data_IF_641328690207
#
_entry.id   IF_641328690207
#
_cell.length_a   1.000
_cell.length_b   1.000
_cell.length_c   1.000
_cell.angle_alpha   90.00
_cell.angle_beta   90.00
_cell.angle_gamma   90.00
#
_symmetry.space_group_name_H-M   'P 1'
#
loop_
_entity.id
_entity.type
_entity.pdbx_description
1 polymer ?
#
# COMPACT_ATOMS: atom_id res chain seq x y z
N UNK A 1 -24.80 -15.29 -35.70
CA UNK A 1 -24.04 -13.68 -35.76
C UNK A 1 -23.55 -13.81 -37.03
N UNK A 2 -23.85 -12.68 -37.73
CA UNK A 2 -23.43 -12.76 -38.81
C UNK A 2 -21.44 -12.75 -39.15
N UNK A 3 -21.27 -13.16 -40.43
CA UNK A 3 -20.07 -12.81 -41.00
C UNK A 3 -18.68 -11.68 -40.87
N UNK A 4 -19.57 -10.63 -41.24
CA UNK A 4 -18.83 -8.98 -41.10
C UNK A 4 -18.69 -9.07 -39.71
N UNK A 5 -19.75 -9.32 -38.60
CA UNK A 5 -19.43 -8.93 -37.03
C UNK A 5 -18.27 -9.61 -36.28
N UNK A 6 -17.57 -10.79 -36.91
CA UNK A 6 -16.20 -11.67 -36.22
C UNK A 6 -15.64 -10.63 -36.97
N UNK A 7 -15.86 -10.04 -38.61
CA UNK A 7 -14.17 -9.82 -39.17
C UNK A 7 -13.97 -8.47 -38.78
N UNK A 8 -15.32 -7.44 -38.32
CA UNK A 8 -14.70 -6.05 -37.72
C UNK A 8 -13.73 -6.45 -36.56
N UNK A 9 -14.30 -7.33 -35.26
CA UNK A 9 -13.82 -7.52 -34.22
C UNK A 9 -12.05 -8.34 -34.61
N UNK A 10 -12.53 -9.04 -35.92
CA UNK A 10 -10.88 -9.70 -35.64
C UNK A 10 -9.92 -8.72 -36.28
N UNK A 11 -10.37 -7.60 -36.85
CA UNK A 11 -9.31 -6.45 -37.14
C UNK A 11 -9.42 -4.88 -36.02
N UNK A 12 -10.10 -5.49 -34.92
CA UNK A 12 -9.48 -4.28 -33.86
C UNK A 12 -8.78 -4.95 -32.99
N UNK A 13 -8.71 -6.56 -32.67
CA UNK A 13 -7.75 -6.52 -31.71
C UNK A 13 -6.73 -7.57 -33.00
N UNK A 14 -6.77 -7.34 -33.80
CA UNK A 14 -5.15 -6.91 -34.53
C UNK A 14 -4.27 -6.03 -34.28
N UNK A 15 -5.04 -4.89 -34.62
CA UNK A 15 -4.81 -2.97 -34.12
C UNK A 15 -4.31 -3.12 -32.79
N UNK A 16 -5.23 -3.58 -32.09
CA UNK A 16 -4.75 -3.70 -30.37
C UNK A 16 -3.73 -4.55 -29.88
N UNK A 17 -3.78 -5.56 -30.50
CA UNK A 17 -2.26 -6.72 -30.15
C UNK A 17 -0.67 -5.74 -30.74
N UNK A 18 -0.68 -4.70 -31.97
CA UNK A 18 -0.41 -4.45 -32.47
C UNK A 18 0.26 -3.07 -31.33
N UNK A 19 -0.87 -2.51 -31.00
CA UNK A 19 -0.11 -1.43 -30.18
C UNK A 19 0.12 -1.81 -29.03
N UNK A 20 -0.79 -2.64 -28.41
CA UNK A 20 -0.21 -3.33 -27.24
C UNK A 20 1.71 -4.29 -26.74
N UNK A 21 2.07 -4.48 -28.18
CA UNK A 21 3.29 -5.26 -28.00
C UNK A 21 4.37 -4.16 -28.42
N UNK A 22 3.80 -2.70 -28.85
CA UNK A 22 4.54 -1.38 -28.99
C UNK A 22 4.57 -0.73 -27.44
N UNK A 23 3.57 -0.67 -26.66
CA UNK A 23 3.73 0.16 -25.21
C UNK A 23 4.28 -1.27 -24.63
N UNK A 24 4.58 -2.32 -24.79
CA UNK A 24 5.36 -3.61 -24.04
C UNK A 24 6.76 -3.66 -24.30
N UNK A 25 6.90 -3.21 -25.54
CA UNK A 25 8.12 -2.49 -25.89
C UNK A 25 8.93 -1.43 -25.47
N UNK A 26 8.43 -0.65 -25.66
CA UNK A 26 8.72 1.04 -24.66
C UNK A 26 8.60 0.84 -23.39
N UNK A 27 7.73 0.29 -22.78
CA UNK A 27 8.19 -0.05 -21.08
C UNK A 27 8.65 -0.95 -20.57
N UNK A 28 9.28 -1.57 -21.21
CA UNK A 28 10.61 -2.62 -21.35
C UNK A 28 11.92 -2.37 -21.48
N UNK A 29 11.79 -1.46 -22.76
CA UNK A 29 13.52 -0.45 -22.73
C UNK A 29 13.19 0.47 -21.92
N UNK A 30 12.16 1.00 -20.83
CA UNK A 30 12.43 2.66 -20.15
C UNK A 30 12.40 2.08 -18.81
N UNK A 31 12.41 0.45 -18.49
CA UNK A 31 12.39 -0.32 -17.37
C UNK A 31 13.88 -0.53 -17.25
N UNK A 32 14.45 -0.95 -18.44
CA UNK A 32 15.60 -1.13 -18.85
C UNK A 32 16.64 -0.40 -18.65
N UNK A 33 16.56 0.83 -18.99
CA UNK A 33 17.06 2.22 -18.51
C UNK A 33 17.42 2.43 -17.26
N UNK A 34 16.42 2.84 -17.02
CA UNK A 34 16.09 2.87 -15.06
C UNK A 34 16.65 1.99 -14.26
N UNK A 35 16.58 0.79 -14.49
CA UNK A 35 17.57 0.04 -13.64
C UNK A 35 19.09 -0.12 -14.55
N UNK A 36 19.66 0.31 -15.24
CA UNK A 36 21.03 0.66 -15.56
C UNK A 36 21.31 2.02 -14.75
N UNK A 37 20.53 3.02 -14.70
CA UNK A 37 20.72 4.35 -13.92
C UNK A 37 20.96 3.92 -12.35
N UNK A 38 19.60 3.12 -12.01
CA UNK A 38 20.07 2.91 -10.32
C UNK A 38 20.94 2.50 -9.69
N UNK A 39 21.76 1.35 -11.00
CA UNK A 39 22.92 0.65 -10.42
C UNK A 39 24.23 1.37 -10.61
N UNK A 40 24.36 2.58 -11.43
CA UNK A 40 24.96 3.38 -11.49
C UNK A 40 25.71 4.39 -10.79
N UNK A 41 24.15 4.75 -10.18
CA UNK A 41 24.54 5.99 -8.93
C UNK A 41 24.97 4.45 -7.31
N UNK A 42 26.56 4.95 -7.35
CA UNK A 42 27.00 4.13 -6.68
C UNK A 42 26.62 4.43 -4.85
N UNK A 43 26.09 4.93 -4.40
CA UNK A 43 25.30 5.21 -2.79
C UNK A 43 24.01 6.54 -3.01
N UNK A 44 23.09 4.87 -2.48
CA UNK A 44 21.30 5.60 -1.71
C UNK A 44 21.80 6.40 -0.75
N UNK A 45 22.88 6.79 -0.09
CA UNK A 45 23.10 7.26 1.54
C UNK A 45 23.14 8.45 1.36
N UNK A 46 23.08 9.46 0.16
CA UNK A 46 22.92 10.72 -0.04
C UNK A 46 21.24 10.88 -0.95
N UNK A 47 20.26 9.67 -0.72
CA UNK A 47 19.62 10.22 -1.30
C UNK A 47 18.17 10.61 -0.23
N UNK A 48 17.48 11.48 -0.92
CA UNK A 48 16.28 12.59 0.76
C UNK A 48 15.64 11.10 0.25
N UNK A 49 14.46 11.16 1.66
CA UNK A 49 14.09 9.67 2.12
C UNK A 49 12.63 10.00 0.61
N UNK A 50 12.70 11.52 0.66
CA UNK A 50 11.30 11.37 -0.01
C UNK A 50 11.91 11.54 -2.09
N UNK A 51 12.81 11.41 -2.33
CA UNK A 51 13.09 10.80 -3.75
C UNK A 51 13.46 9.75 -3.78
N UNK A 52 13.92 8.77 -2.65
CA UNK A 52 13.69 7.41 -2.46
C UNK A 52 12.25 6.87 -2.66
N UNK A 53 11.35 7.00 -1.84
CA UNK A 53 9.95 7.30 -1.91
C UNK A 53 9.51 7.30 -3.52
N UNK A 54 9.72 8.08 -4.27
CA UNK A 54 9.04 8.54 -5.38
C UNK A 54 9.72 7.55 -6.69
N UNK A 55 11.25 7.55 -6.19
CA UNK A 55 11.70 6.30 -7.10
C UNK A 55 11.21 5.18 -7.42
N UNK A 56 11.23 4.25 -6.14
CA UNK A 56 10.10 3.05 -5.61
C UNK A 56 8.99 2.88 -6.19
N UNK A 57 7.96 4.46 -6.10
CA UNK A 57 6.53 4.20 -5.78
C UNK A 57 6.89 4.46 -7.46
N UNK A 58 7.17 5.20 -8.51
CA UNK A 58 7.24 4.99 -10.17
C UNK A 58 8.01 4.17 -10.58
N UNK A 59 8.54 3.16 -9.86
CA UNK A 59 8.88 2.02 -10.74
C UNK A 59 8.18 0.85 -10.50
N UNK A 60 7.64 0.81 -8.99
CA UNK A 60 6.24 0.19 -8.87
C UNK A 60 5.29 0.26 -9.94
N UNK A 61 5.23 1.25 -10.33
CA UNK A 61 3.71 1.62 -11.30
C UNK A 61 4.31 1.11 -12.87
N UNK A 62 5.34 1.34 -13.02
CA UNK A 62 5.93 1.13 -14.12
C UNK A 62 5.84 -0.30 -14.38
N UNK A 63 6.19 -1.79 -13.38
CA UNK A 63 5.81 -2.76 -13.40
C UNK A 63 4.85 -3.22 -13.44
N UNK A 64 3.85 -2.33 -12.65
CA UNK A 64 1.95 -2.79 -12.59
C UNK A 64 1.71 -2.20 -14.11
N UNK A 65 2.14 -1.41 -14.75
CA UNK A 65 1.55 -0.70 -16.09
C UNK A 65 2.06 -2.09 -17.23
N UNK A 66 3.46 -2.74 -16.67
CA UNK A 66 3.97 -3.37 -18.27
C UNK A 66 3.29 -5.36 -17.95
N UNK A 67 2.56 -5.65 -16.51
CA UNK A 67 2.05 -6.61 -16.50
C UNK A 67 0.77 -6.21 -16.13
N UNK A 68 -0.43 -5.29 -16.78
CA UNK A 68 -1.26 -5.51 -16.68
C UNK A 68 -1.25 -5.48 -18.64
N UNK A 69 -0.38 -4.58 -19.27
CA UNK A 69 -0.32 -4.71 -20.99
C UNK A 69 0.38 -5.98 -21.21
N UNK A 70 1.24 -6.87 -20.35
CA UNK A 70 0.99 -8.13 -20.70
C UNK A 70 -0.41 -9.00 -20.63
N UNK A 71 -1.03 -8.69 -19.37
CA UNK A 71 -1.74 -9.47 -19.55
C UNK A 71 -3.40 -9.18 -20.46
N UNK A 72 -3.32 -8.07 -21.10
CA UNK A 72 -4.09 -7.67 -21.99
C UNK A 72 -3.85 -8.29 -23.08
N UNK A 73 -2.50 -8.12 -23.84
CA UNK A 73 -2.10 -8.98 -24.86
C UNK A 73 -2.05 -10.43 -24.92
N UNK A 74 -1.79 -11.23 -23.95
CA UNK A 74 -2.14 -12.55 -23.60
C UNK A 74 -3.98 -12.78 -23.96
N UNK A 75 -4.82 -11.95 -23.44
CA UNK A 75 -6.14 -12.40 -23.44
C UNK A 75 -6.48 -11.53 -25.30
N UNK A 76 -5.88 -11.05 -25.51
CA UNK A 76 -6.25 -10.44 -27.34
C UNK A 76 -5.78 -11.45 -28.00
N UNK A 77 -4.54 -12.38 -27.86
CA UNK A 77 -4.08 -13.43 -28.18
C UNK A 77 -4.71 -14.43 -28.30
N UNK A 78 -5.07 -15.05 -26.76
CA UNK A 78 -6.42 -15.88 -26.75
C UNK A 78 -7.28 -15.61 -27.78
N UNK A 79 -8.16 -14.48 -27.26
CA UNK A 79 -9.06 -14.17 -28.75
C UNK A 79 -9.20 -14.28 -29.77
N UNK A 80 -7.60 -13.96 -30.58
CA UNK A 80 -7.30 -13.96 -31.83
C UNK A 80 -7.39 -15.99 -32.36
N UNK A 81 -6.49 -16.84 -31.01
CA UNK A 81 -6.78 -18.03 -31.44
C UNK A 81 -7.93 -18.64 -31.32
N UNK A 82 -9.02 -18.22 -30.39
CA UNK A 82 -10.07 -18.64 -30.31
C UNK A 82 -10.88 -18.77 -31.79
N UNK A 83 -10.22 -17.52 -32.34
CA UNK A 83 -11.20 -16.85 -33.84
C UNK A 83 -10.83 -17.59 -34.77
N UNK A 84 -9.39 -18.14 -34.54
CA UNK A 84 -8.72 -19.59 -35.82
C UNK A 84 -9.83 -20.55 -35.68
N UNK A 85 -9.12 -21.19 -34.07
CA UNK A 85 -10.21 -22.49 -34.47
C UNK A 85 -11.55 -22.51 -34.49
N UNK A 86 -12.43 -21.16 -34.81
CA UNK A 86 -13.81 -21.21 -34.54
C UNK A 86 -14.48 -21.22 -33.35
N UNK A 87 -14.54 -21.21 -32.36
CA UNK A 87 -14.50 -21.23 -30.93
C UNK A 87 -15.19 -19.94 -30.44
N UNK A 88 -14.49 -19.25 -30.95
CA UNK A 88 -14.75 -17.56 -30.31
C UNK A 88 -16.37 -17.21 -30.26
N UNK A 89 -16.55 -16.71 -29.38
CA UNK A 89 -17.85 -16.71 -28.48
C UNK A 89 -18.61 -17.53 -27.60
N UNK A 90 -17.58 -18.69 -27.41
CA UNK A 90 -17.97 -19.94 -26.01
C UNK A 90 -16.90 -19.37 -25.34
N UNK A 91 -17.57 -19.62 -24.13
CA UNK A 91 -16.63 -19.47 -23.14
C UNK A 91 -16.08 -20.75 -22.68
N UNK A 92 -14.98 -20.55 -22.33
CA UNK A 92 -13.65 -21.23 -22.06
C UNK A 92 -14.10 -22.55 -20.88
N UNK A 93 -14.91 -21.85 -20.19
CA UNK A 93 -14.86 -22.65 -18.51
C UNK A 93 -15.85 -23.11 -18.45
N UNK A 94 -17.00 -22.81 -19.02
CA UNK A 94 -18.68 -23.39 -18.55
C UNK A 94 -18.44 -23.60 -20.46
N UNK A 95 -18.56 -23.53 -21.35
CA UNK A 95 -19.01 -23.74 -22.95
C UNK A 95 -20.21 -23.16 -23.15
N UNK A 96 -20.46 -22.07 -22.61
CA UNK A 96 -21.67 -20.96 -22.68
C UNK A 96 -21.69 -20.24 -23.61
N UNK A 97 -22.38 -19.89 -24.88
CA UNK A 97 -22.03 -18.99 -25.66
C UNK A 97 -22.39 -17.79 -24.91
N UNK A 98 -21.24 -16.47 -25.05
CA UNK A 98 -20.81 -15.05 -24.61
C UNK A 98 -21.73 -14.12 -25.17
N UNK A 99 -22.95 -13.17 -24.29
CA UNK A 99 -23.30 -12.27 -25.29
C UNK A 99 -22.49 -11.51 -26.16
N UNK A 100 -23.37 -10.97 -27.12
CA UNK A 100 -22.67 -10.36 -28.09
C UNK A 100 -22.88 -8.89 -27.53
N UNK A 101 -23.10 -8.23 -26.53
CA UNK A 101 -23.10 -7.00 -26.38
C UNK A 101 -21.92 -6.95 -25.16
N UNK A 102 -21.62 -8.10 -24.54
CA UNK A 102 -20.08 -8.21 -24.21
C UNK A 102 -19.03 -8.01 -25.46
N UNK A 103 -19.15 -9.19 -26.41
CA UNK A 103 -18.28 -9.18 -27.47
C UNK A 103 -18.03 -7.94 -27.87
N UNK A 104 -19.19 -6.98 -28.10
CA UNK A 104 -19.12 -5.51 -28.89
C UNK A 104 -18.34 -4.53 -27.83
N UNK A 105 -18.45 -4.70 -26.12
CA UNK A 105 -17.68 -4.15 -25.57
C UNK A 105 -16.64 -4.35 -25.18
N UNK A 106 -15.86 -5.34 -25.19
CA UNK A 106 -14.38 -6.18 -25.02
C UNK A 106 -14.59 -7.14 -25.65
N UNK A 107 -13.69 -6.99 -27.07
CA UNK A 107 -13.47 -8.14 -27.93
C UNK A 107 -12.62 -9.25 -27.26
N UNK A 108 -11.52 -8.74 -26.39
CA UNK A 108 -10.60 -10.02 -25.88
C UNK A 108 -11.64 -10.54 -24.86
N UNK A 109 -12.58 -10.92 -24.43
CA UNK A 109 -13.34 -11.43 -23.93
C UNK A 109 -13.50 -13.00 -23.89
N UNK A 110 -12.51 -14.01 -23.56
CA UNK A 110 -12.52 -15.36 -23.50
C UNK A 110 -13.70 -16.22 -22.55
N UNK A 111 -14.11 -15.57 -21.12
CA UNK A 111 -15.00 -16.23 -19.90
C UNK A 111 -15.90 -14.98 -20.59
N UNK A 112 -17.78 -15.49 -20.00
CA UNK A 112 -18.91 -15.20 -19.98
C UNK A 112 -18.50 -14.43 -18.61
N UNK A 113 -19.98 -13.45 -18.48
CA UNK A 113 -19.90 -12.40 -17.32
C UNK A 113 -19.62 -13.17 -15.47
N UNK A 114 -20.27 -14.68 -15.43
CA UNK A 114 -20.49 -15.37 -14.78
C UNK A 114 -19.29 -15.82 -14.01
N UNK A 115 -18.38 -16.77 -15.24
CA UNK A 115 -17.44 -17.58 -15.10
C UNK A 115 -16.26 -16.08 -14.87
N UNK A 116 -16.36 -14.94 -15.87
CA UNK A 116 -15.35 -14.02 -15.05
C UNK A 116 -15.48 -13.47 -13.84
N UNK A 117 -16.84 -13.14 -13.32
CA UNK A 117 -17.05 -12.62 -11.66
C UNK A 117 -16.74 -13.63 -11.00
N UNK A 118 -16.99 -14.69 -10.87
CA UNK A 118 -16.39 -15.95 -9.69
C UNK A 118 -14.61 -15.84 -9.98
N UNK A 119 -14.18 -15.67 -11.32
CA UNK A 119 -12.59 -15.70 -11.16
C UNK A 119 -11.96 -14.52 -10.57
N UNK A 120 -12.78 -13.33 -10.65
CA UNK A 120 -11.99 -11.93 -9.73
C UNK A 120 -12.76 -12.12 -8.42
N UNK A 121 -13.74 -12.77 -7.89
CA UNK A 121 -14.37 -12.64 -6.72
C UNK A 121 -13.01 -13.66 -5.90
N UNK A 122 -12.73 -15.25 -6.48
CA UNK A 122 -11.71 -15.75 -6.01
C UNK A 122 -9.97 -15.04 -5.53
N UNK A 123 -9.83 -13.99 -6.85
CA UNK A 123 -8.53 -13.78 -6.15
C UNK A 123 -8.82 -12.39 -5.08
N UNK A 124 -10.04 -12.29 -4.81
CA UNK A 124 -9.85 -11.27 -3.34
C UNK A 124 -10.13 -12.31 -2.31
N UNK A 125 -10.19 -13.71 -2.08
CA UNK A 125 -9.43 -14.46 -1.06
C UNK A 125 -8.09 -14.00 0.03
N UNK A 126 -8.07 -12.75 -0.79
CA UNK A 126 -7.48 -12.32 0.54
C UNK A 126 -8.02 -11.90 2.30
N UNK A 127 -8.27 -13.50 2.50
CA UNK A 127 -9.39 -13.31 3.79
C UNK A 127 -8.42 -12.11 4.61
N UNK A 128 -9.08 -11.07 4.84
CA UNK A 128 -8.80 -10.08 5.55
C UNK A 128 -8.29 -11.18 7.13
N UNK A 129 -7.07 -10.75 7.29
CA UNK A 129 -6.79 -11.57 8.94
C UNK A 129 -7.75 -11.50 9.91
N UNK A 130 -8.12 -12.74 10.71
CA UNK A 130 -8.78 -12.41 11.78
C UNK A 130 -8.91 -11.18 12.97
N UNK A 131 -7.81 -10.76 12.78
CA UNK A 131 -7.86 -9.66 13.61
C UNK A 131 -8.70 -8.48 13.26
N UNK A 132 -8.35 -8.15 11.80
CA UNK A 132 -9.09 -6.77 11.09
C UNK A 132 -11.07 -7.23 11.45
N UNK A 133 -10.95 -8.50 11.53
CA UNK A 133 -12.98 -8.81 12.14
C UNK A 133 -12.69 -8.58 13.74
N UNK A 134 -11.98 -8.65 14.34
CA UNK A 134 -11.78 -8.45 16.20
C UNK A 134 -11.66 -7.01 16.18
N UNK A 135 -10.76 -6.64 15.40
CA UNK A 135 -10.71 -5.01 15.78
C UNK A 135 -11.28 -4.11 14.85
N UNK A 136 -12.55 -3.63 15.28
CA UNK A 136 -13.00 -1.94 14.40
C UNK A 136 -12.06 -1.54 13.78
N UNK A 137 -11.45 -1.10 12.67
CA UNK A 137 -11.28 -0.22 12.37
C UNK A 137 -12.10 0.66 12.50
N UNK A 138 -12.37 1.25 13.59
CA UNK A 138 -13.21 2.25 13.49
C UNK A 138 -12.68 3.52 14.16
N UNK A 139 -12.43 4.57 13.67
CA UNK A 139 -11.77 6.20 14.32
C UNK A 139 -12.80 6.11 15.50
N UNK A 140 -13.05 5.51 16.23
CA UNK A 140 -14.33 5.82 17.26
C UNK A 140 -13.89 7.13 17.94
N UNK A 141 -14.88 8.10 17.89
CA UNK A 141 -14.89 9.20 18.52
C UNK A 141 -15.14 9.26 20.15
N UNK A 142 -15.06 7.75 20.41
CA UNK A 142 -15.31 7.40 22.12
C UNK A 142 -13.91 7.00 22.32
N UNK A 143 -13.47 7.18 23.07
CA UNK A 143 -12.23 7.40 23.85
C UNK A 143 -12.43 6.69 24.40
N UNK A 144 -11.71 4.96 24.49
CA UNK A 144 -12.21 3.81 25.58
C UNK A 144 -10.58 3.16 25.32
N UNK A 145 -10.85 2.61 26.54
CA UNK A 145 -9.31 2.19 27.18
C UNK A 145 -9.12 0.91 26.62
N UNK A 146 -9.80 0.42 25.43
CA UNK A 146 -8.75 -1.12 25.09
C UNK A 146 -8.07 -0.49 23.56
N UNK A 147 -7.24 -1.13 24.09
CA UNK A 147 -6.36 -0.88 22.70
C UNK A 147 -7.07 -1.54 20.97
N UNK A 148 -7.19 -0.10 20.30
CA UNK A 148 -7.50 0.15 19.28
C UNK A 148 -6.63 0.45 17.97
N UNK A 149 -7.55 1.12 16.92
CA UNK A 149 -6.59 1.34 15.78
C UNK A 149 -5.44 2.75 16.28
N UNK A 150 -6.23 4.17 17.16
CA UNK A 150 -5.34 5.00 17.64
C UNK A 150 -3.96 4.43 18.69
N UNK A 151 -3.86 3.78 19.00
CA UNK A 151 -3.45 2.69 20.12
C UNK A 151 -2.04 2.28 19.27
N UNK A 152 -2.34 1.17 18.10
CA UNK A 152 -1.48 1.12 17.05
C UNK A 152 -0.78 2.08 16.69
N UNK A 153 -1.91 3.03 16.35
CA UNK A 153 -0.67 4.30 15.47
C UNK A 153 0.32 5.05 16.98
N UNK A 154 -0.21 5.37 17.88
CA UNK A 154 0.82 5.99 18.67
C UNK A 154 2.03 4.51 19.11
N UNK A 155 1.78 3.63 19.10
CA UNK A 155 2.20 2.63 19.39
C UNK A 155 3.95 2.33 19.20
N UNK A 156 3.49 2.83 17.31
CA UNK A 156 4.80 3.16 16.33
C UNK A 156 5.20 4.58 16.49
N UNK A 157 4.35 5.52 16.84
CA UNK A 157 4.64 6.72 16.45
C UNK A 157 6.22 6.80 17.52
N UNK A 158 5.76 6.72 19.02
CA UNK A 158 6.37 6.79 19.86
C UNK A 158 8.29 6.05 19.67
N UNK A 159 8.58 5.39 18.57
CA UNK A 159 9.67 5.36 17.68
C UNK A 159 9.91 6.73 16.92
N UNK A 160 9.22 7.65 16.53
CA UNK A 160 9.90 9.01 15.86
C UNK A 160 8.73 8.78 14.88
N UNK A 161 8.20 9.96 14.90
CA UNK A 161 7.12 10.71 13.57
C UNK A 161 8.15 11.93 13.00
N UNK A 162 7.13 12.73 12.03
CA UNK A 162 7.77 13.63 11.11
C UNK A 162 7.40 14.82 11.67
N UNK A 163 6.94 14.80 12.74
CA UNK A 163 6.07 16.20 13.92
C UNK A 163 7.07 16.46 14.07
N UNK A 164 7.34 17.83 14.62
CA UNK A 164 7.61 18.73 15.60
C UNK A 164 7.44 18.96 16.88
N UNK A 165 7.92 19.35 18.14
CA UNK A 165 7.19 20.02 19.39
C UNK A 165 5.92 21.01 19.10
N UNK A 166 6.42 21.71 17.81
CA UNK A 166 5.87 22.78 17.87
C UNK A 166 4.11 22.37 16.52
N UNK A 167 4.35 21.32 16.12
CA UNK A 167 3.22 20.64 15.35
C UNK A 167 2.16 20.22 15.70
N UNK A 168 2.52 19.38 17.62
CA UNK A 168 1.51 18.70 18.64
C UNK A 168 1.27 19.80 19.54
N UNK A 169 0.07 20.32 20.04
CA UNK A 169 0.11 20.58 20.96
C UNK A 169 0.41 19.95 22.72
N UNK A 170 0.97 20.30 23.19
CA UNK A 170 1.81 19.85 24.92
C UNK A 170 2.54 19.17 24.36
N UNK A 171 3.10 19.20 23.11
CA UNK A 171 4.61 18.30 23.15
C UNK A 171 5.75 19.11 23.74
N UNK A 172 6.69 18.45 24.66
CA UNK A 172 8.27 20.08 24.79
C UNK A 172 9.18 18.98 24.36
N UNK A 173 9.54 17.81 24.26
CA UNK A 173 10.11 17.12 23.51
C UNK A 173 9.22 16.30 22.25
N UNK A 174 10.63 15.98 21.44
CA UNK A 174 10.39 14.93 20.27
C UNK A 174 10.30 13.84 20.25
N UNK A 175 10.43 13.07 21.51
CA UNK A 175 9.95 11.82 22.38
C UNK A 175 8.27 11.69 22.38
N UNK A 176 8.17 12.99 22.40
CA UNK A 176 5.88 13.45 22.53
C UNK A 176 5.36 13.96 21.49
N UNK A 177 6.41 13.96 20.47
CA UNK A 177 5.92 14.64 19.20
C UNK A 177 5.03 14.16 18.65
N UNK A 178 4.04 13.15 18.91
CA UNK A 178 2.79 12.29 18.28
C UNK A 178 1.36 12.53 19.30
N UNK A 179 0.57 12.80 18.75
CA UNK A 179 -1.03 13.09 18.82
C UNK A 179 -1.30 12.15 20.81
N UNK A 180 -1.48 13.04 21.60
CA UNK A 180 -2.25 11.74 22.92
C UNK A 180 -0.96 11.53 23.44
N UNK A 181 0.54 11.63 23.33
CA UNK A 181 1.87 11.51 24.07
C UNK A 181 1.36 11.41 25.45
N UNK A 182 0.85 12.03 26.41
CA UNK A 182 0.16 12.45 27.10
C UNK A 182 -0.53 11.33 28.20
N UNK A 183 -1.49 10.01 26.94
CA UNK A 183 -2.29 9.63 27.77
C UNK A 183 -1.52 8.24 28.01
N UNK A 184 -2.43 7.43 29.01
CA UNK A 184 -2.49 6.31 29.81
C UNK A 184 -2.89 5.35 29.32
N UNK A 185 -1.56 4.46 28.49
CA UNK A 185 -1.93 3.76 27.32
C UNK A 185 -2.12 2.16 28.31
N UNK A 186 -3.64 1.94 28.66
CA UNK A 186 -3.86 0.26 28.92
C UNK A 186 -4.48 0.56 30.54
N UNK A 187 -4.38 1.68 31.00
CA UNK A 187 -5.15 1.69 31.86
C UNK A 187 -6.48 1.35 32.02
N UNK A 188 -6.94 -0.09 32.61
CA UNK A 188 -8.55 -0.13 32.35
C UNK A 188 -9.50 0.02 33.70
N UNK A 189 -8.91 0.71 34.80
CA UNK A 189 -9.24 0.88 36.21
C UNK A 189 -8.46 2.17 36.54
N UNK A 190 -9.21 2.93 37.42
CA UNK A 190 -8.31 4.13 38.34
C UNK A 190 -7.08 3.34 39.18
N UNK A 191 -7.23 1.99 39.62
CA UNK A 191 -6.34 1.34 40.95
C UNK A 191 -5.16 0.84 39.53
N UNK A 192 -5.28 0.90 38.45
CA UNK A 192 -4.22 0.06 37.51
C UNK A 192 -3.01 1.20 37.34
N UNK A 193 -3.80 2.14 37.12
CA UNK A 193 -3.24 3.68 36.57
C UNK A 193 -2.42 4.34 37.93
N UNK A 194 -2.68 3.75 39.11
CA UNK A 194 -1.80 4.41 40.31
C UNK A 194 -0.23 3.79 40.32
N UNK A 195 -0.24 2.85 39.60
CA UNK A 195 1.37 1.96 38.85
C UNK A 195 2.11 3.13 37.93
N UNK A 196 0.65 3.40 37.00
CA UNK A 196 1.69 4.27 35.95
C UNK A 196 1.82 5.91 36.40
N UNK A 197 0.97 6.14 37.15
CA UNK A 197 0.73 7.49 37.39
C UNK A 197 2.21 8.29 38.67
N UNK A 198 2.90 7.06 38.68
CA UNK A 198 4.40 7.81 39.74
C UNK A 198 4.46 7.62 40.87
N UNK A 199 3.33 6.89 41.54
CA UNK A 199 3.80 6.39 42.95
C UNK A 199 4.48 4.76 42.67
N UNK A 200 4.57 4.29 41.91
CA UNK A 200 5.49 3.21 41.39
C UNK A 200 6.34 2.99 40.14
N UNK A 201 5.83 4.48 39.24
CA UNK A 201 6.47 3.95 37.94
C UNK A 201 7.63 4.12 37.74
N UNK A 202 8.32 3.10 37.23
CA UNK A 202 9.52 2.86 36.76
C UNK A 202 10.18 4.51 35.96
N UNK A 203 9.63 5.37 36.01
CA UNK A 203 10.03 7.30 35.78
C UNK A 203 11.32 7.33 36.13
N UNK A 204 12.73 6.64 36.40
CA UNK A 204 13.78 7.17 37.09
C UNK A 204 14.02 8.52 37.21
N UNK A 205 13.59 9.40 35.89
CA UNK A 205 14.33 10.97 35.83
C UNK A 205 13.32 11.41 36.55
N UNK A 206 11.85 11.41 36.92
CA UNK A 206 11.21 12.10 37.45
C UNK A 206 10.99 11.94 39.26
N UNK A 207 11.63 10.45 39.30
CA UNK A 207 11.94 10.44 41.03
C UNK A 207 13.28 10.61 41.16
N UNK A 208 14.40 10.62 40.00
CA UNK A 208 16.00 11.55 40.70
C UNK A 208 16.12 12.25 39.59
N UNK A 209 15.40 13.46 40.17
CA UNK A 209 15.84 14.43 39.69
C UNK A 209 17.97 14.70 38.96
N UNK A 210 18.42 14.20 38.15
CA UNK A 210 19.99 14.68 37.90
C UNK A 210 20.04 15.88 38.32
N UNK A 211 20.97 16.38 38.89
CA UNK A 211 21.26 18.33 38.72
C UNK A 211 21.66 18.36 37.69
N UNK A 212 20.86 19.46 37.02
CA UNK A 212 21.77 19.98 35.69
C UNK A 212 22.71 20.49 36.27
N UNK A 213 23.85 20.22 35.37
CA UNK A 213 25.01 20.48 35.33
C UNK A 213 25.84 21.43 35.55
N UNK A 214 26.29 21.58 37.33
CA UNK A 214 27.07 22.76 37.97
C UNK A 214 27.77 23.12 36.52
N UNK A 215 27.97 23.84 35.83
CA UNK A 215 28.86 24.73 35.59
C UNK A 215 30.06 24.79 35.94
N UNK A 216 31.40 24.39 35.60
CA UNK A 216 32.71 24.53 36.17
C UNK A 216 33.40 25.73 36.76
N UNK A 217 32.40 26.66 36.98
CA UNK A 217 33.42 27.87 37.86
C UNK A 217 33.00 28.20 39.47
N UNK A 218 31.71 27.35 40.11
CA UNK A 218 31.85 27.71 41.04
C UNK A 218 32.61 26.97 42.22
N UNK A 219 33.75 26.91 41.89
CA UNK A 219 34.45 25.58 42.66
C UNK A 219 36.10 26.73 43.11
N UNK A 220 35.92 28.22 43.02
CA UNK A 220 37.30 29.18 43.72
C UNK A 220 37.05 29.87 44.63
N UNK A 221 35.63 30.15 45.57
CA UNK A 221 35.65 31.28 46.50
C UNK A 221 35.32 30.82 47.42
N UNK A 222 36.08 29.43 48.13
CA UNK A 222 36.42 28.62 49.45
C UNK A 222 37.51 28.29 49.95
N UNK A 223 38.45 29.35 49.91
CA UNK A 223 39.61 29.21 50.78
C UNK A 223 40.75 30.14 50.84
#
# INVERSE_FOLDING_TARGET
MGDGFYRELRQQLQSEKKELEKTLASLNSGLEERLTDSVGELSSYDQHAADLGQETYDRAKDLALRDNTRRLLDDTEAALESMARGEYGICQECGQPIDERRLRAIPSAVLCFACKNAEESRRDDWVRPVEERVIPFDLTLEDNVGFDAEDTWQAVARFGTANTPQDIPGAYDYDDAYINADEDIGTVTPLEGIESDGLLATDWERIYPMPREMTGDDFLEEL
#
